data_IF_662796655170
#
_entry.id   IF_662796655170
#
_cell.length_a   1.000
_cell.length_b   1.000
_cell.length_c   1.000
_cell.angle_alpha   90.00
_cell.angle_beta   90.00
_cell.angle_gamma   90.00
#
_symmetry.space_group_name_H-M   'P 1'
#
loop_
_entity.id
_entity.type
_entity.pdbx_description
1 polymer ?
#
# COMPACT_ATOMS: atom_id res chain seq x y z
N UNK A 1 -0.33 14.73 -20.98
CA UNK A 1 -0.52 14.26 -22.17
C UNK A 1 -0.47 12.88 -22.25
N UNK A 2 -1.21 12.45 -22.49
CA UNK A 2 -0.88 10.77 -22.25
C UNK A 2 0.26 10.60 -22.79
N UNK A 3 1.03 9.53 -22.00
CA UNK A 3 2.22 8.66 -22.57
C UNK A 3 1.94 7.79 -23.76
N UNK A 4 2.46 7.96 -24.82
CA UNK A 4 2.13 7.25 -25.81
C UNK A 4 2.77 5.81 -25.61
N UNK A 5 1.37 4.78 -25.41
CA UNK A 5 1.91 3.71 -24.43
C UNK A 5 2.10 2.64 -26.23
N UNK A 6 3.60 1.70 -25.77
CA UNK A 6 3.66 1.09 -27.23
C UNK A 6 3.71 -0.54 -27.31
N UNK A 7 3.83 -1.04 -25.83
CA UNK A 7 3.48 -2.26 -25.26
C UNK A 7 2.21 -2.15 -24.67
N UNK A 8 1.24 -3.32 -24.91
CA UNK A 8 -0.23 -3.21 -24.45
C UNK A 8 -0.49 -3.41 -23.48
N UNK A 9 0.87 -3.87 -22.66
CA UNK A 9 0.63 -4.19 -20.96
C UNK A 9 0.42 -2.76 -19.94
N UNK A 10 -0.58 -2.64 -18.92
CA UNK A 10 -0.63 -1.45 -18.27
C UNK A 10 -1.38 -1.94 -16.98
N UNK A 11 -1.35 -1.03 -16.13
CA UNK A 11 -1.79 -1.47 -14.59
C UNK A 11 -3.11 -0.11 -14.67
N UNK A 12 -4.74 -0.43 -14.30
CA UNK A 12 -5.20 0.88 -14.24
C UNK A 12 -5.72 1.15 -13.01
N UNK A 13 -5.92 2.42 -12.77
CA UNK A 13 -6.19 2.99 -11.49
C UNK A 13 -7.17 3.41 -11.03
N UNK A 14 -8.76 2.63 -10.50
CA UNK A 14 -9.35 3.38 -10.36
C UNK A 14 -9.39 4.43 -9.20
N UNK A 15 -9.48 5.71 -9.74
CA UNK A 15 -9.54 6.93 -8.60
C UNK A 15 -10.71 7.01 -7.86
N UNK A 16 -11.62 6.69 -8.41
CA UNK A 16 -13.00 6.98 -8.09
C UNK A 16 -13.12 6.05 -6.78
N UNK A 17 -12.75 4.90 -7.09
CA UNK A 17 -12.24 3.46 -5.83
C UNK A 17 -11.94 4.07 -4.79
N UNK A 18 -11.02 4.83 -5.09
CA UNK A 18 -10.15 4.90 -3.98
C UNK A 18 -10.79 6.30 -3.18
N UNK A 19 -11.45 7.32 -3.22
CA UNK A 19 -12.38 8.49 -3.11
C UNK A 19 -13.70 7.77 -2.13
N UNK A 20 -14.10 6.60 -2.90
CA UNK A 20 -15.15 6.32 -2.36
C UNK A 20 -14.72 4.92 -1.18
N UNK A 21 -13.73 4.56 -1.04
CA UNK A 21 -13.03 4.06 -0.01
C UNK A 21 -12.94 4.52 1.47
N UNK A 22 -12.30 6.22 0.69
CA UNK A 22 -12.52 7.26 2.02
C UNK A 22 -13.39 7.91 2.75
N UNK A 23 -14.66 8.16 1.87
CA UNK A 23 -15.36 8.24 1.96
C UNK A 23 -16.41 7.94 2.89
N UNK A 24 -16.62 5.98 2.49
CA UNK A 24 -16.91 5.33 3.27
C UNK A 24 -16.59 5.17 4.49
N UNK A 25 -15.16 4.87 4.89
CA UNK A 25 -14.21 5.03 6.52
C UNK A 25 -14.68 6.15 6.99
N UNK A 26 -14.96 7.77 6.36
CA UNK A 26 -15.30 8.88 7.15
C UNK A 26 -17.00 8.67 7.52
N UNK A 27 -17.48 8.09 7.06
CA UNK A 27 -18.87 7.90 7.54
C UNK A 27 -19.05 7.12 8.73
N UNK A 28 -17.87 6.46 8.88
CA UNK A 28 -18.19 5.38 9.98
C UNK A 28 -16.99 6.01 11.16
N UNK A 29 -16.31 6.72 10.98
CA UNK A 29 -15.68 7.51 11.80
C UNK A 29 -16.34 9.17 12.82
N UNK A 30 -16.06 9.21 14.28
CA UNK A 30 -16.55 9.95 15.15
C UNK A 30 -16.50 11.31 14.23
N UNK A 31 -17.13 12.45 14.53
CA UNK A 31 -16.92 13.73 14.24
C UNK A 31 -15.86 14.30 14.05
N UNK A 32 -14.99 14.87 13.41
CA UNK A 32 -14.06 15.63 13.49
C UNK A 32 -12.75 14.66 13.72
N UNK A 33 -12.83 13.20 13.35
CA UNK A 33 -11.31 12.36 13.50
C UNK A 33 -10.57 12.40 12.32
N UNK A 34 -9.34 12.96 11.86
CA UNK A 34 -8.80 13.23 10.58
C UNK A 34 -8.07 11.78 10.22
N UNK A 35 -8.51 11.84 8.47
CA UNK A 35 -7.88 10.88 7.91
C UNK A 35 -6.64 11.05 7.66
N UNK A 36 -5.71 10.15 7.81
CA UNK A 36 -4.02 10.58 7.30
C UNK A 36 -4.08 9.09 6.10
N UNK A 37 -4.02 9.27 4.92
CA UNK A 37 -3.86 9.00 3.45
C UNK A 37 -2.22 8.17 3.38
N UNK A 38 -2.26 6.86 3.63
CA UNK A 38 -0.84 6.06 3.62
C UNK A 38 -0.54 6.10 2.11
N UNK A 39 0.27 7.15 1.79
CA UNK A 39 0.91 6.82 0.20
C UNK A 39 2.13 6.44 -0.17
N UNK A 40 2.68 5.96 1.09
CA UNK A 40 4.25 5.24 1.01
C UNK A 40 3.99 4.32 -0.22
N UNK A 41 5.69 3.66 -1.06
CA UNK A 41 6.14 2.51 -1.90
C UNK A 41 4.84 3.08 -3.15
N UNK A 42 5.03 4.34 -3.49
CA UNK A 42 4.56 4.96 -5.03
C UNK A 42 2.67 4.52 -4.67
N UNK A 43 2.14 4.78 -3.79
CA UNK A 43 0.73 4.69 -3.17
C UNK A 43 0.66 3.40 -2.92
N UNK A 44 1.28 2.24 -2.56
CA UNK A 44 1.30 1.03 -2.91
C UNK A 44 1.28 0.53 -4.16
N UNK A 45 2.30 0.85 -5.01
CA UNK A 45 2.39 0.87 -6.68
C UNK A 45 1.11 0.96 -7.24
N UNK A 46 0.49 1.64 -6.73
CA UNK A 46 -1.24 2.73 -7.38
C UNK A 46 -0.23 3.82 -8.47
N UNK A 47 0.63 4.77 -7.85
CA UNK A 47 0.72 6.01 -7.76
C UNK A 47 0.46 6.96 -6.52
N UNK A 48 1.98 7.38 -5.91
CA UNK A 48 1.53 7.85 -4.78
C UNK A 48 1.45 9.55 -5.37
N UNK A 49 1.60 10.22 -6.52
CA UNK A 49 0.50 11.84 -6.74
C UNK A 49 -0.34 11.28 -6.70
N UNK A 50 -1.14 10.57 -8.21
CA UNK A 50 -2.31 10.34 -8.33
C UNK A 50 -3.30 10.49 -7.05
N UNK A 51 -2.76 9.27 -6.54
CA UNK A 51 -3.56 8.69 -4.95
C UNK A 51 -3.62 9.47 -4.31
N UNK A 52 -2.27 10.36 -3.92
CA UNK A 52 -2.67 11.63 -3.32
C UNK A 52 -2.95 12.76 -3.15
N UNK A 53 -3.50 13.00 -4.42
CA UNK A 53 -4.77 13.95 -4.40
C UNK A 53 -6.15 13.27 -4.91
N UNK A 54 -6.40 12.21 -5.24
CA UNK A 54 -7.52 11.83 -4.61
C UNK A 54 -7.83 11.45 -3.42
N UNK A 55 -6.84 11.22 -2.49
CA UNK A 55 -7.44 11.33 -1.39
C UNK A 55 -7.33 12.40 -0.40
N UNK A 56 -7.06 13.69 -1.08
CA UNK A 56 -6.88 14.62 -0.56
C UNK A 56 -8.43 15.10 -0.46
N UNK A 57 -8.74 15.27 -2.23
CA UNK A 57 -10.06 15.45 -2.81
C UNK A 57 -11.21 14.92 -1.86
N UNK A 58 -10.79 13.33 -1.77
CA UNK A 58 -11.87 12.52 -0.44
C UNK A 58 -12.39 12.90 0.37
N UNK A 59 -11.31 13.80 1.03
CA UNK A 59 -11.43 14.26 2.57
C UNK A 59 -10.38 14.07 3.29
N UNK A 60 -9.48 13.19 3.06
CA UNK A 60 -8.34 13.02 3.74
C UNK A 60 -7.71 14.37 4.40
N UNK A 61 -7.19 14.26 5.56
CA UNK A 61 -6.42 15.76 5.93
C UNK A 61 -5.14 15.57 6.14
N UNK A 62 -4.46 15.13 5.83
CA UNK A 62 -2.87 14.13 5.95
C UNK A 62 -2.45 13.35 5.38
N UNK A 63 -0.85 13.37 4.36
CA UNK A 63 -0.80 12.49 3.73
C UNK A 63 0.51 11.56 4.78
N UNK A 64 0.88 10.71 4.64
CA UNK A 64 1.86 9.52 5.39
C UNK A 64 2.88 8.78 4.17
N UNK A 65 3.96 9.05 4.64
CA UNK A 65 5.02 8.48 3.46
C UNK A 65 6.04 8.20 4.70
N UNK A 66 6.53 7.07 3.84
CA UNK A 66 8.09 5.80 4.75
C UNK A 66 9.28 6.82 4.61
N UNK A 67 9.71 7.05 3.43
CA UNK A 67 11.41 8.37 3.51
C UNK A 67 11.15 9.42 3.18
N UNK A 68 12.35 10.10 3.10
CA UNK A 68 12.41 11.44 2.94
C UNK A 68 12.24 11.53 1.23
N UNK A 69 12.39 10.72 0.41
CA UNK A 69 13.02 10.52 -1.24
C UNK A 69 10.74 11.00 -1.42
N UNK A 70 10.35 10.33 -0.96
CA UNK A 70 8.74 10.01 -1.06
C UNK A 70 8.31 11.50 -0.56
N UNK A 71 8.05 11.82 0.46
CA UNK A 71 7.68 13.31 1.08
C UNK A 71 8.05 14.27 0.31
N UNK A 72 9.84 14.39 -0.36
CA UNK A 72 9.98 15.36 -1.32
C UNK A 72 9.44 15.28 -2.73
N UNK A 73 9.23 14.18 -3.36
CA UNK A 73 8.70 13.91 -4.32
C UNK A 73 6.92 14.11 -4.59
N UNK A 74 6.49 14.21 -3.31
CA UNK A 74 4.99 14.89 -3.02
C UNK A 74 4.84 16.13 -3.51
N UNK A 75 6.41 16.93 -2.84
CA UNK A 75 6.77 18.29 -2.68
C UNK A 75 6.74 18.84 -3.73
N UNK A 76 7.79 18.24 -4.79
CA UNK A 76 8.05 18.46 -6.13
C UNK A 76 6.96 18.52 -7.12
N UNK A 77 5.69 17.70 -6.97
CA UNK A 77 4.68 17.54 -7.53
C UNK A 77 3.64 18.68 -7.67
N UNK A 78 4.38 19.26 -6.61
CA UNK A 78 3.37 20.62 -5.92
C UNK A 78 2.07 20.07 -4.32
N UNK A 79 2.11 18.91 -3.83
CA UNK A 79 1.21 18.82 -2.81
C UNK A 79 1.66 19.31 -1.67
N UNK A 80 0.60 20.54 -1.40
CA UNK A 80 0.79 21.24 -0.19
C UNK A 80 0.23 20.86 1.50
N UNK A 81 -0.37 19.97 1.25
CA UNK A 81 -0.73 19.17 2.32
C UNK A 81 0.14 18.72 3.62
N UNK A 82 -0.41 18.45 4.47
CA UNK A 82 0.74 18.34 5.63
C UNK A 82 1.42 16.82 5.59
N UNK A 83 2.37 16.53 5.50
CA UNK A 83 3.08 15.08 5.20
C UNK A 83 3.76 14.42 6.31
N UNK A 84 3.37 13.41 7.12
CA UNK A 84 4.00 13.02 7.81
C UNK A 84 4.78 11.19 7.57
N UNK A 85 6.30 11.76 7.85
CA UNK A 85 7.28 10.41 7.63
C UNK A 85 7.28 9.81 8.72
N UNK A 86 6.20 8.28 8.43
CA UNK A 86 6.06 7.64 9.71
C UNK A 86 7.41 6.54 9.52
N UNK A 87 8.35 6.22 8.95
CA UNK A 87 9.71 5.86 9.03
C UNK A 87 10.72 6.63 10.01
N UNK A 88 11.86 5.81 9.96
CA UNK A 88 12.83 6.97 10.56
C UNK A 88 13.08 7.58 9.66
N UNK A 89 13.94 8.78 10.20
CA UNK A 89 14.66 9.98 9.07
C UNK A 89 16.26 10.24 9.68
N UNK A 90 17.19 10.15 8.49
CA UNK A 90 18.74 10.33 8.58
C UNK A 90 18.68 11.91 9.48
N UNK A 91 19.65 12.19 10.27
CA UNK A 91 19.54 14.06 10.75
C UNK A 91 20.13 15.07 9.91
N UNK A 92 20.20 14.21 8.22
CA UNK A 92 20.65 14.97 7.32
C UNK A 92 19.86 15.72 6.81
N UNK A 93 18.25 15.38 6.86
CA UNK A 93 17.20 15.75 6.73
C UNK A 93 15.98 16.23 7.42
N UNK A 94 16.53 16.59 8.85
CA UNK A 94 15.83 17.78 9.68
C UNK A 94 15.60 19.40 8.85
N UNK A 95 16.60 19.96 8.72
CA UNK A 95 16.47 20.98 8.47
C UNK A 95 15.91 21.09 6.75
N UNK A 96 15.62 20.33 6.23
CA UNK A 96 14.91 20.12 5.13
C UNK A 96 13.65 19.78 4.95
N UNK A 97 12.78 19.07 6.31
CA UNK A 97 12.21 18.72 6.56
C UNK A 97 10.98 19.80 7.30
N UNK A 98 12.11 20.57 8.19
CA UNK A 98 11.20 21.72 8.55
C UNK A 98 11.26 22.97 7.54
N UNK A 99 11.94 23.09 6.51
CA UNK A 99 11.49 24.22 5.25
C UNK A 99 10.58 23.72 4.18
N UNK A 100 10.40 22.24 4.50
CA UNK A 100 9.12 21.66 3.65
C UNK A 100 7.92 21.39 4.25
N UNK A 101 8.11 21.69 5.81
CA UNK A 101 6.50 21.30 6.93
C UNK A 101 6.46 19.77 6.03
N UNK A 102 7.52 18.85 6.82
CA UNK A 102 7.45 17.46 6.69
C UNK A 102 7.35 16.92 8.60
N UNK A 103 6.82 16.81 8.98
CA UNK A 103 6.72 16.32 10.22
C UNK A 103 7.43 14.74 10.21
N UNK A 104 8.55 15.15 10.74
CA UNK A 104 8.59 13.91 11.40
C UNK A 104 8.64 12.85 12.58
N UNK A 105 8.82 11.50 12.51
CA UNK A 105 8.84 10.64 13.47
C UNK A 105 9.78 10.93 14.69
N UNK A 106 9.65 11.04 15.89
CA UNK A 106 10.74 10.74 16.95
C UNK A 106 10.18 9.73 17.61
N UNK A 107 11.48 8.46 17.67
CA UNK A 107 11.29 7.49 17.81
C UNK A 107 12.50 7.17 19.04
N UNK A 108 13.23 7.47 19.55
CA UNK A 108 14.36 7.25 20.00
C UNK A 108 14.74 8.61 21.12
N UNK A 109 15.34 8.12 22.22
CA UNK A 109 16.10 9.89 22.58
C UNK A 109 17.08 9.93 22.58
N UNK A 110 18.21 8.95 21.73
CA UNK A 110 19.32 8.95 21.39
C UNK A 110 19.34 9.72 19.52
N UNK A 111 18.05 9.64 18.92
CA UNK A 111 17.89 10.41 18.08
C UNK A 111 17.54 11.73 18.06
N UNK A 112 16.85 12.11 19.09
CA UNK A 112 16.48 13.54 19.40
C UNK A 112 17.91 14.66 19.93
N UNK A 113 18.47 13.52 20.64
CA UNK A 113 20.34 14.01 21.42
C UNK A 113 21.09 14.32 20.26
N UNK A 114 21.00 13.98 18.90
CA UNK A 114 21.58 13.99 17.95
C UNK A 114 21.19 14.64 17.10
N UNK A 115 20.11 15.53 17.40
CA UNK A 115 19.52 16.73 16.27
C UNK A 115 20.20 17.93 16.78
N UNK A 116 20.42 19.19 15.94
CA UNK A 116 21.18 20.15 16.29
C UNK A 116 19.71 21.74 15.85
N UNK A 117 20.34 22.26 16.73
CA UNK A 117 18.89 23.82 16.23
C UNK A 117 18.31 24.51 15.24
N UNK A 118 17.21 24.39 14.47
CA UNK A 118 16.94 24.48 13.33
C UNK A 118 16.44 25.80 13.75
N UNK A 119 16.62 26.64 12.12
CA UNK A 119 15.89 28.61 12.27
C UNK A 119 14.39 28.17 12.28
N UNK A 120 13.79 27.05 11.25
CA UNK A 120 12.41 26.77 11.23
C UNK A 120 11.75 25.68 12.33
N UNK A 121 10.61 25.92 12.95
CA UNK A 121 10.32 25.14 13.99
C UNK A 121 10.14 23.18 12.82
N UNK A 122 10.14 22.24 13.72
CA UNK A 122 10.42 21.05 13.14
C UNK A 122 8.61 20.27 14.07
N UNK A 123 7.70 20.13 12.81
CA UNK A 123 6.99 19.40 13.76
C UNK A 123 7.32 17.89 14.01
N UNK A 124 6.99 17.23 14.97
CA UNK A 124 7.31 15.86 15.68
C UNK A 124 6.29 15.02 15.94
N UNK A 125 5.80 13.67 15.56
CA UNK A 125 5.22 12.66 16.10
C UNK A 125 5.76 11.93 17.26
N UNK A 126 6.00 11.26 18.41
CA UNK A 126 6.04 10.73 18.94
C UNK A 126 6.10 9.40 18.85
N UNK A 127 6.59 8.20 18.34
CA UNK A 127 5.95 6.90 18.17
C UNK A 127 6.23 6.02 19.73
N UNK A 128 5.75 5.70 19.87
CA UNK A 128 5.27 4.65 21.23
C UNK A 128 5.65 3.45 20.35
N UNK A 129 5.99 2.13 21.26
CA UNK A 129 6.39 1.26 20.59
C UNK A 129 5.27 0.10 21.70
N UNK A 130 4.33 0.08 21.15
CA UNK A 130 3.67 -0.55 22.17
C UNK A 130 3.64 -1.99 22.08
N UNK A 131 4.06 -2.99 20.97
CA UNK A 131 4.67 -4.43 21.05
C UNK A 131 4.39 -4.52 19.84
N UNK A 132 4.94 -3.78 18.70
CA UNK A 132 5.42 -4.21 17.29
C UNK A 132 6.76 -4.80 17.27
N UNK A 133 7.25 -4.02 17.73
CA UNK A 133 8.76 -4.19 18.42
C UNK A 133 10.02 -3.54 16.68
N UNK A 134 9.22 -2.90 16.41
CA UNK A 134 10.14 -1.92 15.10
C UNK A 134 10.57 -0.87 15.45
N UNK A 135 10.20 -0.07 16.02
CA UNK A 135 10.99 1.38 16.51
C UNK A 135 9.63 1.92 17.63
N UNK A 136 10.23 3.10 17.85
CA UNK A 136 9.57 3.95 18.87
C UNK A 136 10.36 3.71 20.91
N UNK A 137 9.41 4.44 21.56
CA UNK A 137 9.87 4.40 22.91
C UNK A 137 9.76 3.50 23.24
N UNK A 138 9.66 2.57 24.49
CA UNK A 138 9.35 1.28 24.93
C UNK A 138 9.46 1.83 26.08
N UNK A 139 10.25 2.46 27.29
CA UNK A 139 10.16 2.78 28.52
C UNK A 139 9.71 4.45 28.74
N UNK A 140 8.55 4.00 29.86
CA UNK A 140 8.35 5.27 30.03
C UNK A 140 9.25 6.42 30.57
N UNK A 141 10.09 5.88 31.03
CA UNK A 141 11.86 6.81 31.81
C UNK A 141 11.85 7.72 30.31
N UNK A 142 12.73 6.33 29.29
CA UNK A 142 12.78 7.48 27.92
C UNK A 142 12.02 8.27 27.52
N UNK A 143 10.81 8.23 27.31
CA UNK A 143 9.71 8.87 27.12
C UNK A 143 9.64 9.79 27.63
N UNK A 144 10.08 10.24 28.98
CA UNK A 144 9.78 11.04 29.75
C UNK A 144 11.16 12.39 29.50
N UNK A 145 12.28 11.65 29.48
CA UNK A 145 13.79 12.42 28.75
C UNK A 145 13.13 12.63 27.81
N UNK A 146 13.14 12.13 26.75
CA UNK A 146 12.93 12.72 25.40
C UNK A 146 11.63 14.14 25.65
N UNK A 147 10.81 14.05 26.29
CA UNK A 147 9.39 15.04 26.51
C UNK A 147 10.58 16.71 27.07
N UNK A 148 11.19 16.25 28.25
CA UNK A 148 12.06 17.00 28.72
C UNK A 148 13.18 17.36 27.93
N UNK A 149 13.17 17.08 26.98
CA UNK A 149 14.50 17.22 26.36
C UNK A 149 13.84 18.07 24.78
N UNK A 150 12.37 17.70 24.58
CA UNK A 150 12.15 18.68 23.83
C UNK A 150 11.36 19.84 24.33
N UNK A 151 10.90 20.25 25.52
CA UNK A 151 10.13 21.47 26.07
C UNK A 151 11.28 22.25 25.93
N UNK A 152 12.84 22.21 26.48
CA UNK A 152 13.24 23.38 26.36
C UNK A 152 13.80 23.72 25.36
N UNK A 153 13.14 23.28 24.15
CA UNK A 153 13.63 23.85 22.38
C UNK A 153 12.54 24.44 21.97
N UNK A 154 12.50 25.61 21.63
CA UNK A 154 11.29 25.66 20.53
C UNK A 154 11.22 25.76 19.11
N UNK A 155 12.38 24.97 18.47
CA UNK A 155 12.28 24.39 17.18
C UNK A 155 12.30 23.27 17.24
N UNK A 156 11.85 22.68 18.14
CA UNK A 156 10.71 21.34 18.17
C UNK A 156 9.57 20.94 18.88
N UNK A 157 8.83 21.09 17.95
CA UNK A 157 6.84 20.82 18.23
C UNK A 157 6.45 19.74 18.26
N UNK A 158 6.03 18.92 19.19
CA UNK A 158 5.28 17.83 19.41
C UNK A 158 3.77 18.14 19.05
N UNK A 159 3.39 17.74 17.89
CA UNK A 159 1.86 17.63 16.76
C UNK A 159 1.10 16.59 17.01
N UNK A 160 1.87 15.79 17.42
CA UNK A 160 1.19 14.08 17.71
C UNK A 160 1.83 12.92 18.14
N UNK A 161 1.40 12.14 18.82
CA UNK A 161 1.20 10.90 19.34
C UNK A 161 1.15 9.67 18.88
N UNK A 162 1.54 8.49 18.34
CA UNK A 162 1.14 7.47 17.64
C UNK A 162 2.43 6.19 18.08
N UNK A 163 1.00 5.00 18.07
CA UNK A 163 1.64 3.66 17.98
C UNK A 163 1.19 2.55 16.53
N UNK A 164 1.39 1.64 16.32
CA UNK A 164 0.92 0.78 15.38
C UNK A 164 0.59 -0.44 16.32
N UNK A 165 -0.01 -1.59 15.73
CA UNK A 165 -0.62 -2.46 15.99
C UNK A 165 -0.43 -2.93 15.13
N UNK A 166 -0.08 -4.53 15.49
CA UNK A 166 1.08 -5.90 14.88
C UNK A 166 -0.04 -6.78 14.49
N UNK A 167 -1.35 -6.97 15.24
CA UNK A 167 -2.20 -7.87 15.36
C UNK A 167 -4.04 -7.35 14.93
N UNK A 168 -3.78 -5.59 14.61
CA UNK A 168 -5.13 -5.91 14.19
C UNK A 168 -6.39 -6.13 13.28
N UNK A 169 -5.16 -7.21 12.28
CA UNK A 169 -5.98 -8.16 11.44
C UNK A 169 -6.19 -9.53 11.93
N UNK A 170 -6.17 -9.66 12.98
CA UNK A 170 -5.84 -11.20 13.61
C UNK A 170 -7.13 -10.99 14.21
N UNK A 171 -8.00 -12.08 14.25
CA UNK A 171 -9.28 -12.53 15.04
C UNK A 171 -8.65 -12.43 16.65
N UNK A 172 -7.73 -13.18 16.94
CA UNK A 172 -6.91 -13.80 17.74
C UNK A 172 -6.69 -12.02 18.54
N UNK A 173 -7.13 -11.33 19.92
CA UNK A 173 -7.00 -10.12 20.47
C UNK A 173 -6.53 -10.15 21.40
N UNK A 174 -5.34 -10.72 21.96
CA UNK A 174 -4.67 -11.29 22.99
C UNK A 174 -3.65 -9.93 23.18
N UNK A 175 -2.75 -10.04 21.52
CA UNK A 175 -1.92 -9.19 21.21
C UNK A 175 -2.01 -7.81 21.14
N UNK A 176 -3.15 -7.54 20.36
CA UNK A 176 -3.58 -6.61 20.40
C UNK A 176 -4.57 -5.28 21.33
N UNK A 177 -4.67 -5.61 22.42
CA UNK A 177 -5.77 -5.65 23.96
C UNK A 177 -4.42 -5.07 24.28
N UNK A 178 -3.10 -5.87 24.57
CA UNK A 178 -1.83 -5.31 25.03
C UNK A 178 -1.08 -4.04 24.82
N UNK A 179 -1.49 -4.28 23.46
CA UNK A 179 -0.50 -3.25 22.84
C UNK A 179 -1.74 -1.68 23.14
N UNK A 180 -2.85 -2.03 23.12
CA UNK A 180 -3.78 -0.70 23.73
C UNK A 180 -3.57 0.11 24.89
N UNK A 181 -3.39 -1.20 25.78
CA UNK A 181 -3.18 -1.08 26.92
C UNK A 181 -1.42 -0.68 27.71
N UNK A 182 -0.68 -0.72 26.53
CA UNK A 182 0.67 -0.03 26.73
C UNK A 182 0.83 1.50 26.24
N UNK A 183 0.06 1.26 25.09
CA UNK A 183 -0.30 2.23 24.31
C UNK A 183 -0.36 3.23 25.45
N UNK A 184 -2.12 2.99 26.14
CA UNK A 184 -2.71 4.09 26.84
C UNK A 184 -1.65 4.72 28.36
N UNK A 185 -1.01 3.58 28.77
CA UNK A 185 -0.04 3.54 29.60
C UNK A 185 1.20 4.41 29.92
N UNK A 186 1.32 4.40 28.35
CA UNK A 186 2.78 5.59 28.03
C UNK A 186 1.93 7.09 27.66
N UNK A 187 1.01 7.20 26.96
CA UNK A 187 0.26 8.46 26.21
C UNK A 187 0.05 9.11 28.02
N UNK A 188 -0.15 8.40 29.18
CA UNK A 188 -0.66 8.92 30.42
C UNK A 188 1.00 9.80 30.88
N UNK A 189 1.97 9.41 30.08
CA UNK A 189 3.23 10.16 30.21
C UNK A 189 3.66 11.75 30.22
N UNK A 190 2.02 12.15 28.74
CA UNK A 190 2.37 13.73 28.54
C UNK A 190 1.58 14.28 29.11
N UNK A 191 1.81 15.62 29.97
CA UNK A 191 1.22 16.23 30.93
C UNK A 191 -0.07 17.37 30.48
N UNK A 192 0.27 17.12 29.04
CA UNK A 192 -0.71 17.42 28.02
C UNK A 192 -0.77 16.89 26.60
N UNK A 193 -1.64 15.93 26.62
CA UNK A 193 -1.62 15.50 25.30
C UNK A 193 -1.19 16.10 23.59
N UNK A 194 -0.68 15.84 22.71
CA UNK A 194 -0.64 16.30 21.57
C UNK A 194 -1.57 16.44 21.07
N UNK A 195 -1.85 17.20 20.09
CA UNK A 195 -2.93 17.96 18.89
C UNK A 195 -3.61 16.38 18.45
N UNK A 196 -3.15 15.52 17.92
CA UNK A 196 -2.97 14.45 17.29
C UNK A 196 -2.50 13.08 18.49
N UNK A 197 -3.49 12.27 17.94
CA UNK A 197 -3.07 11.09 18.61
C UNK A 197 -4.12 9.77 17.87
N UNK A 198 -2.85 9.27 17.60
CA UNK A 198 -3.54 8.33 16.42
C UNK A 198 -2.74 6.84 16.40
N UNK A 199 -3.75 5.62 16.59
CA UNK A 199 -3.27 4.23 16.31
C UNK A 199 -3.80 3.54 15.50
N UNK A 200 -4.52 3.79 15.16
CA UNK A 200 -5.35 3.21 14.35
C UNK A 200 -4.33 2.98 12.76
N UNK A 201 -4.74 1.72 11.94
CA UNK A 201 -4.21 1.47 10.51
C UNK A 201 -5.61 0.88 10.19
N UNK A 202 -5.07 0.30 8.79
CA UNK A 202 -6.85 0.23 7.99
C UNK A 202 -7.80 -0.73 8.57
N UNK A 203 -6.99 -1.91 9.10
CA UNK A 203 -7.61 -2.92 10.15
C UNK A 203 -8.19 -2.29 11.44
N UNK A 204 -7.61 -1.36 12.08
CA UNK A 204 -8.50 -1.18 13.50
C UNK A 204 -9.35 -0.31 13.15
N UNK A 205 -9.18 1.10 11.90
CA UNK A 205 -9.87 1.97 11.67
C UNK A 205 -11.31 1.44 11.44
N UNK A 206 -11.36 0.29 10.70
CA UNK A 206 -12.79 -0.61 10.15
C UNK A 206 -13.14 -1.45 11.38
N UNK A 207 -12.87 -1.99 12.09
CA UNK A 207 -13.24 -3.09 13.13
C UNK A 207 -13.41 -1.92 14.96
N UNK A 208 -12.31 -1.29 15.44
CA UNK A 208 -12.27 -1.00 16.41
C UNK A 208 -12.40 0.84 16.99
N UNK A 209 -13.91 1.38 16.87
CA UNK A 209 -13.99 2.09 16.90
C UNK A 209 -13.53 2.85 18.65
N UNK A 210 -13.44 2.19 19.24
CA UNK A 210 -12.40 2.85 20.00
C UNK A 210 -10.93 3.21 20.18
N UNK A 211 -10.61 2.82 19.18
CA UNK A 211 -9.12 3.12 19.34
C UNK A 211 -8.83 4.14 17.94
N UNK A 212 -10.10 5.10 17.62
CA UNK A 212 -10.01 5.93 16.17
C UNK A 212 -9.45 7.18 16.78
N UNK A 213 -9.13 7.31 18.42
CA UNK A 213 -9.22 8.55 18.73
C UNK A 213 -9.53 9.81 17.73
N UNK A 214 -8.45 10.64 17.68
CA UNK A 214 -8.76 12.12 16.59
C UNK A 214 -8.10 11.70 14.93
N UNK A 215 -7.45 10.38 14.71
CA UNK A 215 -7.34 10.36 13.54
C UNK A 215 -6.69 8.94 13.21
N UNK A 216 -6.66 8.78 11.79
CA UNK A 216 -6.76 7.42 11.88
C UNK A 216 -5.47 7.02 10.59
N UNK A 217 -5.15 6.44 10.48
CA UNK A 217 -4.19 5.97 9.43
C UNK A 217 -4.66 4.99 8.36
N UNK A 218 -5.23 5.57 7.56
CA UNK A 218 -5.79 4.30 6.09
C UNK A 218 -4.95 3.98 5.00
N UNK A 219 -4.39 2.76 4.79
CA UNK A 219 -3.67 2.20 4.30
C UNK A 219 -4.20 1.67 2.82
N UNK A 220 -3.75 0.16 3.43
CA UNK A 220 -4.54 -1.23 2.34
C UNK A 220 -6.12 -0.77 1.63
N UNK A 221 -6.80 -0.44 2.65
CA UNK A 221 -8.24 -0.09 2.44
C UNK A 221 -8.70 0.58 1.96
N UNK A 222 -7.81 1.25 1.31
CA UNK A 222 -7.92 2.97 0.68
C UNK A 222 -8.35 2.31 -0.80
N UNK A 223 -7.16 1.36 -1.00
CA UNK A 223 -7.01 0.71 -2.27
C UNK A 223 -7.94 0.00 -2.64
N UNK A 224 -8.69 -0.57 -1.68
CA UNK A 224 -9.89 -1.80 -1.65
C UNK A 224 -9.40 -3.04 -2.32
N UNK A 225 -8.69 -2.88 -0.97
CA UNK A 225 -8.08 -4.67 0.05
C UNK A 225 -8.16 -4.52 1.18
N UNK A 226 -8.88 -5.48 1.61
CA UNK A 226 -9.00 -6.22 3.13
C UNK A 226 -7.87 -6.45 3.67
N UNK A 227 -7.31 -5.87 4.65
CA UNK A 227 -6.11 -5.94 5.69
C UNK A 227 -5.59 -7.82 5.57
N UNK A 228 -6.48 -8.55 6.01
CA UNK A 228 -7.19 -9.97 6.06
C UNK A 228 -7.65 -10.68 5.57
N UNK A 229 -7.64 -12.01 5.37
CA UNK A 229 -9.38 -12.54 5.06
C UNK A 229 -10.36 -12.88 6.03
N UNK A 230 -9.74 -12.37 7.59
CA UNK A 230 -10.43 -12.27 8.64
C UNK A 230 -11.03 -11.18 8.70
N UNK A 231 -10.28 -10.03 8.41
CA UNK A 231 -10.91 -8.35 8.56
C UNK A 231 -12.27 -8.49 7.32
N UNK A 232 -11.34 -8.91 5.79
CA UNK A 232 -12.74 -9.14 4.73
C UNK A 232 -14.17 -9.58 5.48
N UNK A 233 -14.00 -10.05 6.00
CA UNK A 233 -15.24 -10.67 6.95
C UNK A 233 -16.14 -10.52 7.45
N UNK A 234 -15.26 -8.79 8.32
CA UNK A 234 -16.15 -8.42 9.12
C UNK A 234 -15.96 -6.98 8.41
N UNK A 235 -16.05 -6.61 7.60
CA UNK A 235 -15.81 -5.04 6.84
C UNK A 235 -17.02 -4.45 7.23
N UNK A 236 -17.12 -3.16 7.73
CA UNK A 236 -18.39 -2.63 7.86
C UNK A 236 -19.35 -1.91 6.53
N UNK A 237 -18.56 -1.93 5.51
CA UNK A 237 -18.70 -1.36 4.19
C UNK A 237 -17.88 -2.40 2.84
N UNK A 238 -18.36 -2.60 1.95
CA UNK A 238 -17.82 -3.25 0.90
C UNK A 238 -16.90 -2.06 0.61
N UNK A 239 -15.54 -2.88 -0.16
CA UNK A 239 -14.27 -2.26 -0.27
C UNK A 239 -14.98 -2.11 -2.01
N UNK A 240 -14.11 -0.85 -2.20
CA UNK A 240 -14.07 -1.21 -4.21
C UNK A 240 -12.49 -1.21 -4.19
N UNK A 241 -12.57 -2.40 -5.49
CA UNK A 241 -10.74 -2.87 -6.13
C UNK A 241 -10.67 -1.45 -6.72
N UNK A 242 -9.19 -0.73 -6.45
CA UNK A 242 -8.56 0.47 -6.97
C UNK A 242 -8.21 -0.02 -8.48
N UNK A 243 -7.29 -1.25 -8.64
CA UNK A 243 -6.07 -1.98 -9.41
C UNK A 243 -6.66 -3.13 -10.40
N UNK A 244 -6.55 -2.76 -11.66
CA UNK A 244 -6.31 -4.20 -11.76
C UNK A 244 -5.07 -4.00 -13.15
N UNK A 245 -4.86 -4.80 -13.74
CA UNK A 245 -3.37 -5.38 -14.44
C UNK A 245 -3.86 -6.18 -15.82
N UNK A 246 -3.54 -5.26 -16.87
CA UNK A 246 -4.40 -5.77 -18.34
C UNK A 246 -3.37 -6.00 -19.31
N UNK A 247 -3.40 -6.33 -20.48
CA UNK A 247 -2.39 -6.80 -21.65
C UNK A 247 -3.01 -7.35 -22.85
N UNK A 248 -2.25 -7.68 -23.98
CA UNK A 248 -3.10 -8.11 -25.09
C UNK A 248 -2.05 -9.16 -25.58
N UNK A 249 -3.37 -10.30 -26.19
CA UNK A 249 -2.80 -11.08 -27.22
C UNK A 249 -1.71 -10.69 -28.22
N UNK A 250 0.07 -11.01 -28.18
CA UNK A 250 0.92 -10.52 -28.85
C UNK A 250 0.56 -11.44 -30.20
N UNK A 251 0.90 -12.87 -29.97
CA UNK A 251 1.36 -14.00 -31.00
C UNK A 251 -0.02 -15.18 -30.61
N UNK A 252 -0.30 -16.38 -31.45
CA UNK A 252 -1.10 -17.03 -31.08
C UNK A 252 -0.68 -18.17 -32.37
N UNK A 253 -0.26 -19.37 -31.86
CA UNK A 253 -0.05 -20.91 -32.74
C UNK A 253 -0.26 -21.73 -31.99
N UNK A 254 -1.11 -22.43 -33.18
CA UNK A 254 -1.40 -23.85 -32.75
C UNK A 254 -0.16 -25.25 -32.68
N UNK A 255 0.16 -25.79 -31.79
CA UNK A 255 0.63 -26.80 -31.26
C UNK A 255 0.50 -28.23 -31.47
N UNK A 256 1.35 -28.79 -31.96
CA UNK A 256 0.69 -30.43 -31.98
C UNK A 256 0.95 -31.23 -30.68
N UNK A 257 0.38 -32.34 -30.23
CA UNK A 257 0.69 -33.17 -29.10
C UNK A 257 2.23 -33.17 -29.20
N UNK A 258 2.93 -33.14 -27.71
CA UNK A 258 4.74 -33.53 -27.74
C UNK A 258 5.49 -32.36 -27.61
N UNK A 259 4.51 -31.17 -28.45
CA UNK A 259 5.47 -29.93 -28.40
C UNK A 259 5.45 -29.23 -26.94
N UNK A 260 6.37 -28.71 -26.88
CA UNK A 260 7.27 -27.96 -25.53
C UNK A 260 6.99 -26.32 -25.52
N UNK A 261 6.70 -26.09 -24.68
CA UNK A 261 6.98 -24.32 -24.18
C UNK A 261 7.43 -24.24 -23.17
N UNK A 262 8.00 -22.94 -23.14
CA UNK A 262 8.63 -22.42 -22.49
C UNK A 262 10.40 -23.04 -22.12
N UNK A 263 11.21 -22.42 -21.27
CA UNK A 263 12.19 -22.44 -20.48
C UNK A 263 12.03 -23.91 -19.47
N UNK A 264 13.25 -25.09 -20.28
CA UNK A 264 13.25 -25.98 -19.57
C UNK A 264 12.01 -27.14 -20.03
N UNK A 265 11.79 -26.61 -20.76
CA UNK A 265 10.82 -27.49 -21.37
C UNK A 265 9.20 -27.93 -20.50
N UNK A 266 8.88 -27.66 -19.32
CA UNK A 266 8.44 -27.95 -18.21
C UNK A 266 7.17 -28.30 -18.97
N UNK A 267 6.35 -27.73 -20.16
CA UNK A 267 5.10 -27.70 -19.96
C UNK A 267 5.22 -29.00 -21.69
N UNK A 268 4.42 -29.91 -21.86
CA UNK A 268 4.72 -30.54 -22.93
C UNK A 268 2.81 -30.92 -22.98
N UNK A 269 2.35 -30.47 -24.19
CA UNK A 269 1.22 -30.18 -24.93
C UNK A 269 0.88 -31.47 -24.69
N UNK A 270 -0.61 -31.83 -23.96
CA UNK A 270 -1.02 -33.42 -24.17
C UNK A 270 -1.86 -33.70 -25.06
N UNK A 271 -2.46 -32.64 -25.96
CA UNK A 271 -3.09 -33.21 -27.11
C UNK A 271 -2.93 -31.76 -27.86
N UNK A 272 -3.82 -31.50 -29.13
CA UNK A 272 -3.56 -30.13 -30.34
C UNK A 272 -3.88 -29.34 -29.23
N UNK A 273 -3.10 -27.92 -28.93
CA UNK A 273 -3.82 -27.02 -28.10
C UNK A 273 -3.33 -25.62 -29.08
N UNK A 274 -3.92 -24.61 -28.63
CA UNK A 274 -3.63 -23.40 -29.41
C UNK A 274 -3.08 -22.56 -27.68
N UNK A 275 -1.66 -21.98 -28.38
CA UNK A 275 -1.28 -21.29 -27.18
C UNK A 275 -1.22 -19.92 -27.55
N UNK A 276 -1.09 -18.65 -26.99
CA UNK A 276 -1.27 -17.24 -27.41
C UNK A 276 0.01 -17.33 -26.04
N UNK A 277 1.10 -15.71 -26.58
CA UNK A 277 1.40 -15.35 -26.11
C UNK A 277 1.10 -14.03 -25.83
N UNK A 278 1.69 -13.78 -24.09
CA UNK A 278 1.31 -12.09 -23.66
C UNK A 278 2.92 -11.14 -23.33
N UNK A 279 2.74 -10.28 -23.52
CA UNK A 279 4.04 -9.28 -23.39
C UNK A 279 4.50 -8.64 -21.91
N UNK A 280 4.38 -9.67 -20.95
CA UNK A 280 4.38 -9.57 -19.62
C UNK A 280 4.96 -10.80 -18.73
N UNK A 281 6.16 -10.36 -17.88
CA UNK A 281 6.68 -11.37 -17.19
C UNK A 281 6.98 -10.54 -16.08
N UNK A 282 8.34 -11.59 -15.08
CA UNK A 282 8.71 -11.36 -13.74
C UNK A 282 9.26 -9.91 -13.58
N UNK A 283 10.27 -9.78 -15.23
CA UNK A 283 10.67 -8.50 -14.40
C UNK A 283 9.86 -6.96 -14.24
N UNK A 284 8.23 -7.46 -14.72
CA UNK A 284 7.20 -6.81 -14.93
C UNK A 284 6.40 -6.59 -13.59
N UNK A 285 7.14 -8.05 -12.90
CA UNK A 285 6.20 -8.34 -11.44
C UNK A 285 5.07 -9.34 -11.50
N UNK A 286 5.03 -10.43 -12.73
CA UNK A 286 4.71 -11.09 -12.83
C UNK A 286 5.57 -12.30 -12.83
N UNK A 287 5.84 -12.65 -11.09
CA UNK A 287 6.93 -13.63 -10.43
C UNK A 287 6.86 -15.04 -11.21
N UNK A 288 7.55 -15.74 -11.06
CA UNK A 288 8.06 -16.86 -11.78
C UNK A 288 6.86 -17.83 -10.99
N UNK A 289 6.87 -17.68 -9.94
CA UNK A 289 5.74 -18.71 -8.75
C UNK A 289 4.27 -18.37 -9.40
N UNK A 290 3.54 -18.05 -10.37
CA UNK A 290 2.75 -17.47 -10.60
C UNK A 290 2.04 -18.44 -12.07
N UNK A 291 3.56 -19.25 -12.30
CA UNK A 291 3.05 -20.26 -13.80
C UNK A 291 2.03 -21.02 -13.47
N UNK A 292 1.04 -21.42 -12.36
CA UNK A 292 -0.18 -22.34 -12.35
C UNK A 292 -1.22 -21.01 -12.35
N UNK A 293 -1.01 -20.08 -12.69
CA UNK A 293 -2.19 -18.72 -12.36
C UNK A 293 -3.23 -18.96 -13.79
N UNK A 294 -4.37 -18.27 -13.79
CA UNK A 294 -5.13 -18.23 -14.71
C UNK A 294 -5.16 -16.71 -15.12
N UNK A 295 -5.29 -16.41 -16.51
CA UNK A 295 -5.66 -14.93 -17.20
C UNK A 295 -7.32 -14.79 -17.36
N UNK A 296 -7.59 -13.76 -17.74
CA UNK A 296 -9.19 -13.69 -18.44
C UNK A 296 -8.82 -13.39 -19.86
N UNK A 297 -9.69 -14.20 -20.95
CA UNK A 297 -9.51 -13.74 -22.04
C UNK A 297 -10.92 -14.05 -22.87
N UNK A 298 -11.92 -13.06 -23.32
CA UNK A 298 -13.19 -13.30 -23.59
C UNK A 298 -14.17 -13.67 -22.14
N UNK A 299 -14.07 -13.30 -20.40
CA UNK A 299 -14.79 -13.96 -19.68
C UNK A 299 -13.94 -15.37 -19.57
N UNK A 300 -13.31 -16.12 -20.16
CA UNK A 300 -12.92 -17.69 -19.45
C UNK A 300 -11.35 -17.43 -18.85
N UNK A 301 -11.27 -18.28 -17.78
CA UNK A 301 -10.34 -18.37 -17.29
C UNK A 301 -9.17 -19.46 -18.51
N UNK A 302 -8.04 -18.82 -18.48
CA UNK A 302 -7.26 -19.39 -19.08
C UNK A 302 -6.04 -19.75 -18.86
N UNK A 303 -4.74 -21.05 -18.28
CA UNK A 303 -3.94 -21.13 -17.51
C UNK A 303 -2.94 -20.50 -18.48
N UNK A 304 -1.72 -19.91 -17.31
CA UNK A 304 -0.36 -19.83 -17.58
C UNK A 304 0.07 -21.40 -17.68
N UNK A 305 1.21 -21.58 -19.19
CA UNK A 305 1.43 -22.31 -19.37
C UNK A 305 3.21 -22.49 -19.81
N UNK A 306 3.80 -23.36 -19.11
CA UNK A 306 5.65 -23.57 -18.98
C UNK A 306 6.09 -22.27 -18.42
N UNK A 307 7.42 -21.75 -17.99
CA UNK A 307 8.19 -20.90 -17.53
C UNK A 307 7.32 -19.74 -17.40
N UNK A 308 7.25 -19.03 -16.68
CA UNK A 308 7.02 -17.44 -17.12
C UNK A 308 8.62 -16.85 -17.48
N UNK A 309 8.83 -16.24 -18.66
CA UNK A 309 10.41 -15.57 -19.17
C UNK A 309 9.86 -14.06 -18.38
N UNK A 310 11.31 -13.59 -18.68
CA UNK A 310 11.82 -11.79 -18.19
C UNK A 310 10.38 -11.01 -18.64
N UNK A 311 10.35 -11.06 -20.01
CA UNK A 311 9.05 -9.72 -20.61
C UNK A 311 7.91 -10.56 -21.27
N UNK A 312 8.17 -11.95 -21.17
CA UNK A 312 6.67 -12.68 -21.39
C UNK A 312 6.38 -13.99 -21.03
N UNK A 313 5.07 -14.40 -21.29
CA UNK A 313 4.40 -15.61 -20.42
C UNK A 313 3.48 -16.37 -21.78
N UNK A 314 3.31 -17.12 -21.64
CA UNK A 314 2.61 -18.23 -22.87
C UNK A 314 0.91 -18.87 -22.09
N UNK A 315 0.33 -18.98 -22.75
CA UNK A 315 -1.26 -19.15 -22.19
C UNK A 315 -1.93 -20.00 -23.06
N UNK A 316 -2.62 -21.29 -22.49
CA UNK A 316 -3.52 -22.59 -23.31
C UNK A 316 -4.55 -21.90 -23.35
N UNK A 317 -4.87 -21.47 -24.41
CA UNK A 317 -6.24 -21.10 -24.93
C UNK A 317 -7.27 -22.41 -25.57
N UNK A 318 -8.63 -22.64 -24.96
CA UNK A 318 -9.93 -23.69 -25.51
C UNK A 318 -9.76 -23.11 -27.36
N UNK A 319 -10.09 -22.15 -27.83
CA UNK A 319 -10.03 -21.70 -29.34
C UNK A 319 -9.16 -21.23 -29.58
N UNK A 320 -8.84 -20.60 -31.19
CA UNK A 320 -8.34 -19.75 -32.13
C UNK A 320 -8.56 -18.45 -31.52
N UNK A 321 -8.00 -17.50 -30.60
CA UNK A 321 -7.76 -15.94 -30.29
C UNK A 321 -6.93 -15.54 -31.37
N UNK A 322 -7.54 -13.88 -31.32
CA UNK A 322 -7.02 -12.99 -32.33
C UNK A 322 -5.98 -12.85 -31.80
N UNK A 323 -4.92 -11.88 -32.63
CA UNK A 323 -4.02 -11.48 -32.11
C UNK A 323 -4.32 -9.16 -31.22
N UNK A 324 -3.72 -8.93 -30.35
CA UNK A 324 -4.81 -7.85 -29.86
C UNK A 324 -6.15 -7.92 -29.15
N UNK A 325 -6.72 -9.68 -29.01
CA UNK A 325 -7.32 -9.60 -28.02
C UNK A 325 -6.55 -9.32 -26.42
N UNK A 326 -8.22 -8.57 -25.57
CA UNK A 326 -7.68 -8.49 -24.45
C UNK A 326 -7.37 -9.30 -23.48
N UNK A 327 -6.59 -9.03 -22.39
CA UNK A 327 -6.56 -10.31 -21.41
C UNK A 327 -6.27 -9.33 -20.17
N UNK A 328 -6.60 -9.83 -19.21
CA UNK A 328 -6.78 -9.15 -17.37
C UNK A 328 -5.97 -10.27 -16.68
N UNK A 329 -5.08 -9.63 -16.29
CA UNK A 329 -4.48 -10.34 -15.24
C UNK A 329 -4.84 -10.30 -14.32
N UNK A 330 -5.39 -9.61 -13.36
CA UNK A 330 -6.09 -8.92 -11.99
C UNK A 330 -7.13 -8.01 -12.29
N UNK A 331 -8.40 -8.19 -11.77
CA UNK A 331 -9.02 -7.77 -11.90
C UNK A 331 -10.90 -8.33 -13.07
N UNK A 332 -11.66 -7.52 -12.91
CA UNK A 332 -13.07 -8.44 -13.37
C UNK A 332 -12.89 -8.41 -15.16
N UNK A 333 -13.10 -9.45 -15.62
CA UNK A 333 -13.73 -9.42 -16.88
C UNK A 333 -14.81 -10.16 -17.82
N UNK A 334 -16.04 -9.35 -17.74
CA UNK A 334 -17.36 -9.80 -17.65
C UNK A 334 -17.70 -10.42 -16.63
N UNK A 335 -18.03 -11.52 -16.41
CA UNK A 335 -18.42 -12.38 -14.90
C UNK A 335 -17.76 -13.32 -14.68
N UNK A 336 -16.32 -12.82 -14.97
CA UNK A 336 -15.14 -13.69 -13.97
C UNK A 336 -13.99 -12.40 -13.35
N UNK A 337 -13.69 -12.84 -12.61
CA UNK A 337 -12.85 -11.79 -11.48
C UNK A 337 -11.61 -12.68 -11.19
N UNK A 338 -10.31 -12.23 -11.55
CA UNK A 338 -9.26 -12.83 -10.50
C UNK A 338 -8.69 -11.76 -9.42
N UNK A 339 -8.55 -12.26 -8.74
CA UNK A 339 -8.62 -11.23 -7.59
C UNK A 339 -6.90 -11.37 -7.31
N UNK A 340 -6.73 -10.17 -6.12
CA UNK A 340 -5.15 -10.13 -6.26
C UNK A 340 -4.95 -11.17 -4.95
N UNK A 341 -5.82 -11.36 -4.37
CA UNK A 341 -5.55 -12.47 -3.02
C UNK A 341 -4.92 -13.56 -3.68
N UNK A 342 -5.73 -14.58 -4.50
CA UNK A 342 -5.23 -15.14 -5.25
C UNK A 342 -3.81 -15.72 -5.80
N UNK A 343 -3.26 -13.97 -6.43
CA UNK A 343 -1.75 -13.75 -6.53
C UNK A 343 -0.94 -14.40 -5.18
N UNK A 344 -1.79 -13.66 -4.02
CA UNK A 344 -1.16 -13.23 -2.96
C UNK A 344 -0.86 -14.52 -2.74
N UNK A 345 -2.01 -15.92 -2.32
CA UNK A 345 -1.96 -17.30 -1.53
C UNK A 345 -1.11 -17.84 -2.46
N UNK A 346 -0.66 -18.02 -4.09
CA UNK A 346 -0.13 -18.67 -4.62
C UNK A 346 1.46 -18.27 -4.57
N UNK A 347 1.56 -16.82 -4.20
CA UNK A 347 3.25 -16.91 -3.95
C UNK A 347 3.41 -16.76 -2.44
N UNK A 348 2.71 -17.37 -0.91
CA UNK A 348 2.58 -17.24 -0.14
C UNK A 348 2.84 -16.21 0.72
N UNK A 349 2.57 -15.01 0.32
CA UNK A 349 2.77 -13.53 0.91
C UNK A 349 0.99 -12.91 1.10
N UNK A 350 1.20 -11.72 1.11
CA UNK A 350 0.05 -10.61 1.28
C UNK A 350 -0.58 -9.94 -0.32
N UNK A 351 -1.75 -9.67 -0.59
CA UNK A 351 -1.50 -8.44 -0.78
C UNK A 351 -1.08 -7.06 -1.61
N UNK A 352 -0.46 -6.66 -0.14
CA UNK A 352 0.31 -5.23 0.11
C UNK A 352 1.60 -5.58 -1.35
N UNK A 353 2.30 -7.04 -0.97
CA UNK A 353 3.72 -7.16 -1.34
C UNK A 353 3.64 -7.39 -3.07
N UNK A 354 2.26 -8.13 -3.44
CA UNK A 354 1.97 -8.45 -4.96
C UNK A 354 1.74 -6.65 -5.51
N UNK A 355 1.06 -5.80 -5.08
CA UNK A 355 0.87 -4.90 -5.28
C UNK A 355 2.41 -4.45 -5.79
N UNK A 356 3.02 -3.83 -4.60
CA UNK A 356 4.42 -3.33 -4.18
C UNK A 356 5.95 -3.79 -5.38
N UNK A 357 4.95 -4.87 -6.14
CA UNK A 357 5.96 -5.54 -6.61
C UNK A 357 6.38 -5.38 -8.54
N UNK A 358 5.13 -4.61 -8.57
CA UNK A 358 4.96 -4.03 -10.16
C UNK A 358 5.84 -2.75 -10.32
N UNK A 359 6.41 -3.19 -10.98
CA UNK A 359 7.53 -2.52 -11.47
C UNK A 359 7.52 -1.22 -12.02
N UNK A 360 8.02 -0.13 -12.45
CA UNK A 360 7.77 0.94 -13.09
C UNK A 360 8.05 0.66 -14.71
N UNK A 361 7.96 -0.81 -15.57
CA UNK A 361 8.06 -0.79 -16.59
C UNK A 361 6.42 -1.13 -17.20
N UNK A 362 5.63 -1.28 -16.00
CA UNK A 362 4.09 -1.25 -16.52
C UNK A 362 3.56 0.38 -16.04
N UNK A 363 3.47 0.57 -17.29
CA UNK A 363 2.75 2.22 -17.30
C UNK A 363 1.23 2.05 -16.25
N UNK A 364 1.08 2.95 -15.70
CA UNK A 364 -0.31 3.07 -14.78
C UNK A 364 -1.63 4.07 -15.57
N UNK A 365 -2.67 3.95 -15.48
CA UNK A 365 -3.44 4.34 -16.21
C UNK A 365 -4.56 4.90 -15.05
N UNK A 366 -4.63 6.36 -15.05
CA UNK A 366 -5.64 6.46 -14.44
C UNK A 366 -6.74 6.61 -14.47
N UNK A 367 -8.14 6.04 -14.56
CA UNK A 367 -9.73 6.53 -14.31
C UNK A 367 -9.86 7.84 -13.39
N UNK A 368 -10.78 8.34 -13.56
CA UNK A 368 -11.89 9.84 -12.87
C UNK A 368 -12.73 8.92 -12.24
#
# INVERSE_FOLDING_TARGET
MSQKLYRPTFIKVNLQAIQNNIKRLMEILPEHTAVIAVVKANGYGHGDIEVAQAALKAGANLLAVATPEEALHLREAGIEAEILLIGTSPLSFLEEASKQNITLTAYSYEWLLATKDLQIPLKLHIKIDSGMGRIGFTEVTELQQALAFISKRDWLQITGVFTHFATADEEEQTLFRKQVSRFEQLLNVFEQRPAMVHTSNSAAALLYPDQHWNAVRFGISMYGIAPSSWVNGELPFPLEKALSLHTEVAHVKKVTKGSTIGYGATYVAPTNEWIATIPIGYADGLLRKLHNQSVLIKGKKMPIVGKICMDQCMIRLDEKIEVGEKVTLLGLQENEEILIEEWAEALETIPYEVCCTFSNRIPRIYSK
#
